data_IF_792124668235
#
_entry.id   IF_792124668235
#
_cell.length_a   1.000
_cell.length_b   1.000
_cell.length_c   1.000
_cell.angle_alpha   90.00
_cell.angle_beta   90.00
_cell.angle_gamma   90.00
#
_symmetry.space_group_name_H-M   'P 1'
#
loop_
_entity.id
_entity.type
_entity.pdbx_description
1 polymer ?
#
# COMPACT_ATOMS: atom_id res chain seq x y z
N UNK A 1 21.21 -57.97 -12.60
CA UNK A 1 20.13 -57.71 -11.23
C UNK A 1 19.70 -56.63 -11.58
N UNK A 2 18.70 -56.00 -11.67
CA UNK A 2 17.96 -54.75 -11.91
C UNK A 2 18.16 -53.55 -11.08
N UNK A 3 18.01 -52.67 -11.72
CA UNK A 3 18.18 -50.61 -10.89
C UNK A 3 17.32 -50.84 -10.08
N UNK A 4 17.75 -50.32 -9.05
CA UNK A 4 16.71 -49.53 -7.87
C UNK A 4 17.07 -47.92 -8.07
N UNK A 5 17.19 -47.56 -8.87
CA UNK A 5 17.44 -45.71 -8.76
C UNK A 5 16.04 -45.36 -8.36
N UNK A 6 15.79 -45.13 -7.11
CA UNK A 6 15.09 -44.30 -6.43
C UNK A 6 14.75 -42.76 -6.92
N UNK A 7 13.83 -42.98 -7.81
CA UNK A 7 13.33 -41.74 -8.20
C UNK A 7 12.61 -40.86 -7.21
N UNK A 8 12.84 -40.37 -6.16
CA UNK A 8 12.06 -39.62 -5.70
C UNK A 8 12.17 -38.11 -6.50
N UNK A 9 10.98 -38.29 -7.52
CA UNK A 9 10.28 -37.31 -7.98
C UNK A 9 9.94 -36.63 -7.11
N UNK A 10 10.70 -35.15 -7.45
CA UNK A 10 10.10 -33.92 -6.71
C UNK A 10 8.65 -33.88 -7.18
N UNK A 11 7.73 -34.06 -6.23
CA UNK A 11 6.11 -33.27 -6.45
C UNK A 11 6.31 -32.60 -6.36
N UNK A 12 5.63 -31.95 -7.83
CA UNK A 12 5.91 -30.33 -8.12
C UNK A 12 3.69 -30.30 -8.72
N UNK A 13 3.49 -29.03 -8.35
CA UNK A 13 2.38 -28.57 -8.24
C UNK A 13 1.98 -27.21 -9.35
N UNK A 14 1.08 -27.29 -10.24
CA UNK A 14 1.16 -26.18 -11.35
C UNK A 14 0.04 -24.83 -10.77
N UNK A 15 0.46 -23.62 -11.08
CA UNK A 15 -0.33 -22.67 -10.95
C UNK A 15 -0.58 -21.96 -12.15
N UNK A 16 -1.96 -22.21 -12.83
CA UNK A 16 -2.21 -21.43 -14.05
C UNK A 16 -3.35 -20.38 -13.37
N UNK A 17 -1.90 -19.50 -13.64
CA UNK A 17 -2.34 -17.86 -13.53
C UNK A 17 -2.65 -17.49 -15.27
N UNK A 18 -3.75 -16.83 -14.82
CA UNK A 18 -4.24 -16.26 -16.42
C UNK A 18 -3.63 -15.48 -17.29
N UNK A 19 -2.48 -14.99 -16.53
CA UNK A 19 -1.58 -13.32 -17.10
C UNK A 19 -0.44 -13.98 -17.79
N UNK A 20 -0.17 -15.56 -17.09
CA UNK A 20 1.05 -16.37 -17.65
C UNK A 20 0.79 -17.29 -19.19
N UNK A 21 1.55 -17.19 -19.94
CA UNK A 21 1.34 -18.07 -20.84
C UNK A 21 1.73 -19.76 -20.34
N UNK A 22 2.29 -19.97 -19.76
CA UNK A 22 2.84 -21.35 -19.11
C UNK A 22 2.56 -21.38 -17.71
N UNK A 23 1.72 -22.31 -16.82
CA UNK A 23 1.77 -22.82 -15.84
C UNK A 23 2.97 -22.69 -14.92
N UNK A 24 3.18 -22.11 -13.78
CA UNK A 24 3.69 -21.70 -12.57
C UNK A 24 4.36 -22.65 -11.74
N UNK A 25 5.36 -23.34 -11.36
CA UNK A 25 5.70 -24.63 -10.86
C UNK A 25 5.83 -24.34 -9.44
N UNK A 26 5.29 -24.98 -8.16
CA UNK A 26 4.63 -24.66 -7.08
C UNK A 26 5.31 -26.05 -6.36
N UNK A 27 6.24 -25.96 -5.30
CA UNK A 27 6.24 -27.24 -4.45
C UNK A 27 5.05 -27.24 -3.35
N UNK A 28 5.12 -28.18 -2.89
CA UNK A 28 4.04 -29.00 -1.89
C UNK A 28 4.02 -27.83 -0.30
N UNK A 29 2.67 -26.73 -0.21
CA UNK A 29 3.09 -26.09 0.89
C UNK A 29 3.38 -24.77 0.54
N UNK A 30 4.00 -24.60 -0.61
CA UNK A 30 4.20 -23.03 -1.35
C UNK A 30 3.02 -22.51 -1.20
N UNK A 31 2.81 -21.17 -0.86
CA UNK A 31 1.36 -20.24 -1.08
C UNK A 31 1.64 -19.75 -2.54
N UNK A 32 0.52 -19.28 -2.90
CA UNK A 32 0.34 -18.90 -4.62
C UNK A 32 1.26 -17.83 -4.93
N UNK A 33 1.66 -16.78 -4.00
CA UNK A 33 2.42 -15.91 -3.99
C UNK A 33 3.69 -16.14 -4.28
N UNK A 34 4.52 -16.92 -3.25
CA UNK A 34 5.80 -17.54 -2.81
C UNK A 34 6.26 -18.06 -4.45
N UNK A 35 5.38 -18.90 -4.77
CA UNK A 35 5.23 -19.38 -6.34
C UNK A 35 5.68 -18.79 -7.35
N UNK A 36 4.53 -17.56 -7.52
CA UNK A 36 4.42 -17.00 -8.68
C UNK A 36 5.85 -15.82 -8.07
N UNK A 37 6.33 -15.40 -7.10
CA UNK A 37 7.68 -14.43 -6.95
C UNK A 37 8.64 -14.98 -7.16
N UNK A 38 8.89 -16.69 -7.27
CA UNK A 38 10.08 -17.20 -7.24
C UNK A 38 10.65 -17.57 -8.00
N UNK A 39 9.09 -17.55 -9.35
CA UNK A 39 9.06 -18.05 -10.60
C UNK A 39 9.39 -16.45 -11.55
N UNK A 40 9.25 -15.39 -11.04
CA UNK A 40 9.82 -14.13 -11.68
C UNK A 40 8.26 -13.60 -12.03
N UNK A 41 7.32 -14.19 -12.07
CA UNK A 41 5.97 -13.26 -11.99
C UNK A 41 5.38 -12.46 -11.03
N UNK A 42 5.48 -11.21 -11.50
CA UNK A 42 5.16 -10.41 -11.32
C UNK A 42 3.47 -10.20 -10.17
N UNK A 43 3.00 -10.11 -9.42
CA UNK A 43 2.04 -10.24 -8.38
C UNK A 43 1.68 -9.22 -7.09
N UNK A 44 0.26 -8.36 -7.74
CA UNK A 44 0.21 -7.58 -6.17
C UNK A 44 0.18 -8.43 -4.79
N UNK A 45 1.12 -7.54 -4.21
CA UNK A 45 1.52 -7.63 -2.63
C UNK A 45 2.26 -6.85 -1.76
N UNK A 46 1.78 -6.88 -0.50
CA UNK A 46 2.50 -5.72 0.40
C UNK A 46 3.59 -6.63 1.74
N UNK A 47 2.19 -6.65 2.34
CA UNK A 47 2.61 -7.52 4.00
C UNK A 47 2.98 -9.01 3.56
N UNK A 48 2.36 -9.88 2.57
CA UNK A 48 2.89 -11.13 2.78
C UNK A 48 2.69 -12.34 3.89
N UNK A 49 1.61 -11.13 4.79
CA UNK A 49 1.27 -12.31 6.03
C UNK A 49 -0.42 -12.02 6.34
N UNK A 50 -0.85 -11.54 5.24
CA UNK A 50 -2.42 -11.76 5.43
C UNK A 50 -3.36 -10.83 5.97
N UNK A 51 -2.40 -9.43 5.79
CA UNK A 51 -3.26 -7.78 6.29
C UNK A 51 -3.81 -7.25 5.50
N UNK A 52 -2.93 -7.29 4.39
CA UNK A 52 -3.11 -6.08 3.80
C UNK A 52 -4.16 -6.07 2.65
N UNK A 53 -4.56 -7.18 2.22
CA UNK A 53 -5.50 -7.40 1.18
C UNK A 53 -5.03 -7.52 -0.48
N UNK A 54 -3.94 -6.66 -0.65
CA UNK A 54 -3.28 -6.39 -1.41
C UNK A 54 -3.27 -7.33 -2.88
N UNK A 55 -2.95 -9.06 -2.25
CA UNK A 55 -2.34 -10.24 -2.92
C UNK A 55 -3.98 -11.14 -3.35
N UNK A 56 -4.92 -10.22 -3.34
CA UNK A 56 -6.52 -10.85 -3.45
C UNK A 56 -6.53 -11.35 -4.94
N UNK A 57 -6.84 -12.79 -5.24
CA UNK A 57 -7.29 -13.18 -6.49
C UNK A 57 -8.30 -14.16 -6.24
N UNK A 58 -9.26 -14.58 -7.46
CA UNK A 58 -10.18 -15.54 -7.49
C UNK A 58 -9.60 -16.83 -7.75
N UNK A 59 -10.06 -17.63 -6.91
CA UNK A 59 -10.13 -18.86 -6.89
C UNK A 59 -10.51 -19.85 -8.15
N UNK A 60 -10.13 -20.11 -9.39
CA UNK A 60 -10.87 -20.63 -10.55
C UNK A 60 -11.09 -22.56 -10.60
N UNK A 61 -10.24 -23.16 -10.00
CA UNK A 61 -10.07 -24.50 -9.97
C UNK A 61 -8.86 -24.73 -9.01
N UNK A 62 -9.51 -26.21 -8.44
CA UNK A 62 -8.54 -26.78 -7.41
C UNK A 62 -9.17 -26.42 -6.16
N UNK A 63 -7.92 -26.85 -5.26
CA UNK A 63 -8.18 -26.71 -3.48
C UNK A 63 -7.00 -25.92 -2.91
N UNK A 64 -7.15 -24.93 -2.11
CA UNK A 64 -6.32 -24.29 -1.35
C UNK A 64 -6.42 -24.29 0.38
N UNK A 65 -5.14 -24.63 0.82
CA UNK A 65 -5.15 -24.42 2.32
C UNK A 65 -5.20 -23.22 2.93
N UNK A 66 -5.77 -22.67 3.39
CA UNK A 66 -5.85 -21.18 4.18
C UNK A 66 -5.29 -21.04 5.59
N UNK A 67 -4.04 -20.52 5.24
CA UNK A 67 -3.42 -20.39 6.56
C UNK A 67 -3.83 -18.59 7.18
N UNK A 68 -4.10 -18.51 8.65
CA UNK A 68 -4.52 -17.39 9.07
C UNK A 68 -4.81 -15.88 8.78
N UNK A 69 -4.90 -15.66 8.52
CA UNK A 69 -4.96 -13.94 8.20
C UNK A 69 -6.72 -13.13 8.77
N UNK A 70 -5.91 -11.89 8.53
CA UNK A 70 -7.20 -10.62 9.26
C UNK A 70 -8.18 -10.77 8.60
N UNK A 71 -9.31 -10.58 9.41
CA UNK A 71 -10.56 -10.61 8.65
C UNK A 71 -10.92 -9.31 7.83
N UNK A 72 -10.28 -8.62 7.92
CA UNK A 72 -9.78 -6.72 7.32
C UNK A 72 -9.75 -6.96 5.52
N UNK A 73 -8.65 -8.49 5.75
CA UNK A 73 -7.83 -8.45 4.47
C UNK A 73 -9.01 -8.88 3.48
N UNK A 74 -10.29 -10.08 4.00
CA UNK A 74 -10.77 -10.61 2.95
C UNK A 74 -12.16 -10.82 3.41
N UNK A 75 -13.25 -10.17 3.07
CA UNK A 75 -14.57 -10.40 3.73
C UNK A 75 -15.38 -11.31 3.27
N UNK A 76 -16.06 -11.76 3.95
CA UNK A 76 -17.16 -12.68 3.82
C UNK A 76 -18.04 -13.01 2.23
N UNK A 77 -18.47 -11.63 1.74
CA UNK A 77 -18.72 -11.24 0.99
C UNK A 77 -17.93 -11.96 -0.17
N UNK A 78 -16.50 -11.63 -0.38
CA UNK A 78 -15.23 -12.10 -1.05
C UNK A 78 -14.68 -13.38 -0.97
N UNK A 79 -15.12 -14.01 -0.25
CA UNK A 79 -15.47 -15.37 0.29
C UNK A 79 -15.63 -16.18 -0.54
N UNK A 80 -17.44 -15.84 -0.44
CA UNK A 80 -18.89 -16.33 -1.38
C UNK A 80 -18.42 -15.96 -2.68
N UNK A 81 -17.26 -15.02 -3.28
CA UNK A 81 -17.36 -15.28 -4.41
C UNK A 81 -15.97 -15.65 -5.43
N UNK A 82 -15.37 -16.83 -3.97
CA UNK A 82 -14.36 -17.27 -4.48
C UNK A 82 -13.06 -16.51 -4.56
N UNK A 83 -13.05 -15.52 -3.86
CA UNK A 83 -11.44 -14.67 -3.42
C UNK A 83 -10.75 -14.98 -2.80
N UNK A 84 -9.52 -15.45 -2.61
CA UNK A 84 -8.40 -15.56 -1.46
C UNK A 84 -7.37 -15.17 -1.54
N UNK A 85 -6.57 -14.99 -0.63
CA UNK A 85 -5.50 -14.37 -0.60
C UNK A 85 -4.33 -15.12 -0.77
N UNK A 86 -3.79 -14.75 -1.93
CA UNK A 86 -2.53 -15.43 -2.54
C UNK A 86 -1.50 -15.56 -1.75
N UNK A 87 -0.79 -14.97 -1.02
CA UNK A 87 -0.08 -14.96 0.53
C UNK A 87 0.05 -16.17 1.34
N UNK A 88 -1.52 -16.41 1.27
CA UNK A 88 -2.18 -17.35 2.81
C UNK A 88 -2.74 -18.40 2.15
N UNK A 89 -2.93 -18.82 0.89
CA UNK A 89 -3.50 -19.87 -0.37
C UNK A 89 -2.35 -20.57 -0.64
N UNK A 90 -1.78 -21.43 0.28
CA UNK A 90 -1.22 -22.91 0.18
C UNK A 90 -1.65 -23.67 -0.89
N UNK A 91 -0.90 -24.03 -1.67
CA UNK A 91 -1.10 -25.33 -2.64
C UNK A 91 -0.51 -26.72 -2.59
N UNK A 92 -1.34 -27.88 -2.57
CA UNK A 92 -1.57 -29.21 -2.29
C UNK A 92 -1.41 -30.03 -3.53
N UNK A 93 -1.99 -29.00 -4.85
CA UNK A 93 -2.52 -29.98 -5.80
C UNK A 93 -2.35 -28.61 -6.85
N UNK A 94 -2.92 -29.18 -8.04
CA UNK A 94 -2.57 -27.87 -8.92
C UNK A 94 -4.36 -26.62 -8.91
N UNK A 95 -3.43 -25.79 -9.17
CA UNK A 95 -4.41 -24.59 -9.16
C UNK A 95 -4.45 -23.82 -10.18
N UNK A 96 -5.89 -23.17 -10.21
CA UNK A 96 -6.23 -22.48 -11.36
C UNK A 96 -6.37 -21.03 -10.83
N UNK A 97 -5.86 -19.60 -10.87
CA UNK A 97 -6.22 -18.54 -10.06
C UNK A 97 -6.30 -17.56 -10.85
N UNK A 98 -6.63 -16.29 -11.20
CA UNK A 98 -7.21 -15.07 -11.40
C UNK A 98 -6.97 -13.70 -10.98
N UNK A 99 -6.12 -13.12 -11.38
CA UNK A 99 -6.18 -11.80 -10.55
C UNK A 99 -7.71 -10.66 -10.91
N UNK A 100 -7.77 -10.88 -9.64
CA UNK A 100 -9.13 -9.65 -9.66
C UNK A 100 -9.06 -8.14 -10.07
N UNK A 101 -9.69 -7.84 -11.26
CA UNK A 101 -9.91 -6.18 -11.59
C UNK A 101 -10.86 -5.58 -10.59
N UNK A 102 -9.75 -5.23 -9.86
CA UNK A 102 -10.20 -4.06 -9.40
C UNK A 102 -11.34 -3.09 -9.86
N UNK A 103 -12.21 -3.22 -9.75
CA UNK A 103 -12.91 -2.14 -10.92
C UNK A 103 -12.95 -0.58 -11.23
N UNK A 104 -12.46 -0.95 -13.07
CA UNK A 104 -12.57 0.30 -13.11
C UNK A 104 -11.53 0.99 -13.44
N UNK A 105 -9.88 1.13 -13.20
CA UNK A 105 -9.03 1.52 -13.74
C UNK A 105 -8.28 -0.19 -14.51
N UNK A 106 -7.88 0.51 -15.76
CA UNK A 106 -6.66 0.22 -16.38
C UNK A 106 -5.43 0.52 -16.15
N UNK A 107 -4.85 0.25 -14.73
CA UNK A 107 -3.62 0.07 -14.76
C UNK A 107 -2.70 -0.22 -15.61
N UNK A 108 -2.23 0.77 -15.60
CA UNK A 108 -0.90 0.26 -16.60
C UNK A 108 -0.08 -0.98 -15.87
N UNK A 109 0.70 -1.76 -16.89
CA UNK A 109 1.10 -2.60 -16.58
C UNK A 109 2.58 -2.39 -15.42
N UNK A 110 3.14 -3.50 -14.70
CA UNK A 110 4.25 -3.42 -14.23
C UNK A 110 5.07 -3.14 -14.39
N UNK A 111 6.05 -2.41 -14.51
CA UNK A 111 7.29 -1.67 -15.25
C UNK A 111 8.26 -1.65 -14.27
N UNK A 112 9.47 -1.95 -15.13
CA UNK A 112 10.72 -1.52 -14.08
C UNK A 112 11.44 -0.83 -14.88
N UNK A 113 11.62 0.84 -14.17
CA UNK A 113 12.21 1.69 -14.77
C UNK A 113 13.34 2.04 -13.91
N UNK A 114 14.59 2.33 -15.18
CA UNK A 114 15.67 3.14 -14.62
C UNK A 114 15.82 4.54 -14.25
N UNK A 115 16.27 4.98 -13.15
CA UNK A 115 16.22 6.41 -13.14
C UNK A 115 17.56 7.06 -12.07
N UNK A 116 17.50 8.27 -11.31
CA UNK A 116 18.12 8.53 -10.62
C UNK A 116 17.63 9.84 -9.43
N UNK A 117 18.17 9.95 -8.36
CA UNK A 117 18.03 10.81 -7.14
C UNK A 117 17.90 12.45 -7.90
N UNK A 118 17.39 13.18 -7.85
CA UNK A 118 17.46 14.24 -8.38
C UNK A 118 16.82 15.40 -6.47
N UNK A 119 16.46 15.16 -5.76
CA UNK A 119 16.73 15.63 -4.62
C UNK A 119 16.21 14.94 -3.44
N UNK A 120 16.91 15.40 -2.43
CA UNK A 120 16.69 14.83 -0.88
C UNK A 120 16.90 15.87 -0.22
N UNK A 121 15.04 15.48 0.62
CA UNK A 121 14.81 17.03 1.28
C UNK A 121 14.32 16.20 2.92
N UNK A 122 14.93 16.61 3.80
CA UNK A 122 14.99 16.11 4.88
C UNK A 122 13.51 16.71 5.46
N UNK A 123 12.60 15.93 6.02
CA UNK A 123 11.42 16.40 6.44
C UNK A 123 10.68 16.67 7.91
N UNK A 124 11.70 15.74 8.41
CA UNK A 124 11.76 15.62 9.85
C UNK A 124 12.85 15.04 10.41
N UNK A 125 13.10 14.51 11.77
CA UNK A 125 14.32 14.25 12.28
C UNK A 125 15.03 12.65 11.88
N UNK A 126 13.37 12.05 11.30
CA UNK A 126 13.42 10.72 10.69
C UNK A 126 13.07 10.51 9.37
N UNK A 127 12.38 11.47 8.85
CA UNK A 127 11.60 11.28 7.48
C UNK A 127 12.57 12.13 6.48
N UNK A 128 12.91 11.45 4.92
CA UNK A 128 13.57 12.45 4.24
C UNK A 128 11.98 12.39 2.80
N UNK A 129 11.93 13.34 2.13
CA UNK A 129 11.91 13.08 0.77
C UNK A 129 12.59 12.97 -0.25
N UNK A 130 12.34 12.24 -1.04
CA UNK A 130 12.92 11.42 -2.01
C UNK A 130 12.38 11.32 -3.61
N UNK A 131 13.07 12.86 -4.22
CA UNK A 131 12.09 12.47 -5.55
C UNK A 131 13.15 12.05 -6.81
N UNK A 132 12.59 11.20 -7.64
CA UNK A 132 13.27 10.43 -8.70
C UNK A 132 12.84 11.11 -9.79
N UNK A 133 13.85 11.30 -10.84
CA UNK A 133 13.61 11.29 -12.52
C UNK A 133 13.93 9.75 -13.04
N UNK A 134 12.71 9.37 -13.82
CA UNK A 134 12.85 8.20 -13.99
C UNK A 134 13.44 8.30 -16.04
N UNK A 135 13.63 7.40 -16.10
CA UNK A 135 14.47 7.06 -17.66
C UNK A 135 12.77 6.48 -18.84
N UNK A 136 11.80 7.18 -19.37
CA UNK A 136 10.85 7.21 -19.92
C UNK A 136 10.95 6.33 -20.94
N UNK A 137 12.11 5.65 -21.99
CA UNK A 137 12.13 4.76 -22.75
C UNK A 137 11.27 3.78 -22.59
N UNK A 138 9.98 3.78 -23.27
CA UNK A 138 9.42 2.61 -23.00
C UNK A 138 7.96 2.99 -22.28
N UNK A 139 7.80 4.42 -21.77
CA UNK A 139 6.63 4.68 -20.96
C UNK A 139 6.94 5.18 -19.47
N UNK A 140 5.95 6.22 -19.19
CA UNK A 140 6.08 6.73 -17.98
C UNK A 140 5.44 5.59 -16.99
N UNK A 141 6.38 5.65 -15.82
CA UNK A 141 5.19 4.90 -14.70
C UNK A 141 3.98 5.26 -14.20
N UNK A 142 2.87 4.53 -15.28
CA UNK A 142 1.29 5.40 -14.64
C UNK A 142 0.87 4.59 -13.58
N UNK A 143 0.29 5.17 -12.27
CA UNK A 143 -0.11 4.82 -11.39
C UNK A 143 -1.51 5.57 -10.76
N UNK A 144 -2.33 4.97 -10.02
CA UNK A 144 -3.32 5.71 -9.34
C UNK A 144 -2.91 6.21 -7.52
N UNK A 145 -3.04 7.30 -7.68
CA UNK A 145 -3.09 8.10 -5.94
C UNK A 145 -3.47 7.13 -5.39
N UNK A 146 -2.32 7.35 -3.98
CA UNK A 146 -2.72 5.66 -2.87
C UNK A 146 -1.67 4.63 -2.94
N UNK A 147 -1.00 4.27 -4.61
CA UNK A 147 -0.11 3.15 -5.11
C UNK A 147 1.47 3.52 -4.29
N UNK A 148 1.84 2.32 -4.28
CA UNK A 148 3.42 2.46 -4.27
C UNK A 148 4.01 1.82 -5.19
N UNK A 149 5.40 1.75 -5.32
CA UNK A 149 6.10 0.96 -5.73
C UNK A 149 7.60 0.44 -5.23
N UNK A 150 8.32 -0.51 -5.73
CA UNK A 150 9.14 -1.40 -5.34
C UNK A 150 10.29 0.05 -5.75
N UNK A 151 11.60 0.44 -4.86
CA UNK A 151 13.02 1.58 -5.08
C UNK A 151 13.30 0.77 -4.36
N UNK A 152 14.68 0.34 -5.76
CA UNK A 152 15.96 -0.31 -5.22
C UNK A 152 17.09 0.60 -5.64
N UNK A 153 17.38 1.24 -3.76
CA UNK A 153 18.54 2.48 -4.30
C UNK A 153 19.94 1.36 -4.32
N UNK A 154 20.45 0.63 -4.32
CA UNK A 154 21.39 -0.17 -4.60
C UNK A 154 21.22 -1.60 -4.54
N UNK A 155 22.23 -2.41 -5.38
CA UNK A 155 21.44 -3.76 -5.44
C UNK A 155 21.68 -4.38 -4.60
N UNK A 156 20.63 -4.83 -4.27
CA UNK A 156 19.75 -5.91 -3.08
C UNK A 156 19.36 -5.18 -1.79
N UNK A 157 19.37 -3.31 -1.84
CA UNK A 157 19.23 -2.50 -1.08
C UNK A 157 17.38 -2.11 -1.84
N UNK A 158 16.40 -2.73 -1.51
CA UNK A 158 15.01 -2.29 -2.40
C UNK A 158 13.92 -2.32 -1.10
N UNK A 159 13.13 -1.75 -1.05
CA UNK A 159 11.80 -1.38 0.05
C UNK A 159 10.64 -1.20 -1.02
N UNK A 160 9.92 -1.25 -0.77
CA UNK A 160 8.32 -0.60 -0.98
C UNK A 160 8.00 0.66 -0.44
N UNK A 161 7.90 1.50 -0.96
CA UNK A 161 7.23 2.90 -0.90
C UNK A 161 6.40 3.61 -1.46
N UNK A 162 5.16 3.51 -0.94
CA UNK A 162 4.29 4.66 -1.72
C UNK A 162 4.28 5.88 -2.03
N UNK A 163 4.20 6.56 -3.79
CA UNK A 163 4.17 7.39 -4.32
C UNK A 163 3.63 8.81 -3.69
N UNK A 164 3.98 9.75 -2.94
CA UNK A 164 3.45 10.97 -2.48
C UNK A 164 2.81 12.11 -3.59
N UNK A 165 3.45 11.81 -4.88
CA UNK A 165 3.69 12.95 -6.15
C UNK A 165 1.64 12.48 -6.53
N UNK A 166 1.35 13.38 -7.02
CA UNK A 166 -0.35 13.08 -7.77
C UNK A 166 0.34 12.28 -9.15
N UNK A 167 -0.48 11.49 -9.77
CA UNK A 167 -0.46 10.98 -10.98
C UNK A 167 -0.01 11.73 -12.29
N UNK A 168 -0.28 12.77 -11.99
CA UNK A 168 -0.05 13.80 -13.18
C UNK A 168 1.35 14.29 -13.15
N UNK A 169 1.91 14.41 -12.01
CA UNK A 169 3.47 14.47 -11.95
C UNK A 169 4.59 13.18 -12.68
N UNK A 170 5.58 14.14 -12.91
CA UNK A 170 6.27 13.57 -14.24
C UNK A 170 7.07 12.46 -13.29
N UNK A 171 7.79 13.21 -12.10
CA UNK A 171 8.91 12.53 -11.40
C UNK A 171 8.18 12.27 -9.62
N UNK A 172 8.82 11.19 -9.83
CA UNK A 172 7.71 10.44 -8.22
C UNK A 172 8.98 10.53 -7.23
N UNK A 173 7.95 10.99 -6.39
CA UNK A 173 8.19 11.21 -4.73
C UNK A 173 7.48 10.75 -3.59
N UNK A 174 8.73 10.42 -2.83
CA UNK A 174 8.49 8.91 -1.71
C UNK A 174 8.87 9.30 -0.06
N UNK A 175 8.40 9.18 0.59
CA UNK A 175 8.58 10.24 1.93
C UNK A 175 8.88 8.68 2.57
N UNK A 176 10.22 8.89 2.89
CA UNK A 176 11.72 7.50 3.46
C UNK A 176 11.45 8.13 5.09
N UNK A 177 11.26 6.99 5.74
CA UNK A 177 11.13 6.70 7.40
C UNK A 177 12.48 5.87 7.63
N UNK A 178 13.95 7.04 8.11
CA UNK A 178 14.49 5.90 8.57
C UNK A 178 14.19 4.90 9.75
N UNK A 179 14.54 3.96 9.99
CA UNK A 179 13.57 2.43 10.53
C UNK A 179 14.88 2.27 11.66
N UNK A 180 15.28 1.86 12.50
CA UNK A 180 16.34 1.52 13.61
C UNK A 180 16.73 0.17 12.62
N UNK A 181 17.58 -0.17 12.54
CA UNK A 181 18.19 -1.97 11.89
C UNK A 181 17.61 -2.08 10.65
N UNK A 182 16.74 -1.10 9.90
CA UNK A 182 16.11 -1.20 8.56
C UNK A 182 17.58 -0.92 7.61
N UNK A 183 17.79 -1.83 6.83
CA UNK A 183 18.73 -1.67 5.42
C UNK A 183 19.03 -0.58 4.37
N UNK A 184 17.46 -0.59 3.96
CA UNK A 184 17.09 0.75 3.26
C UNK A 184 16.96 1.81 3.80
N UNK A 185 16.32 1.99 4.64
CA UNK A 185 16.13 3.37 5.25
C UNK A 185 17.19 3.92 5.92
N UNK A 186 18.43 3.44 6.45
CA UNK A 186 19.55 3.52 6.89
C UNK A 186 20.20 3.72 5.55
N UNK A 187 19.99 3.27 4.93
CA UNK A 187 20.65 3.80 3.26
C UNK A 187 20.10 5.25 2.63
N UNK A 188 18.95 5.40 2.82
CA UNK A 188 18.67 6.46 2.37
C UNK A 188 19.02 7.45 3.30
N UNK A 189 19.08 7.22 4.97
CA UNK A 189 19.30 8.21 5.47
C UNK A 189 20.69 8.54 5.64
N UNK A 190 21.36 7.97 5.51
CA UNK A 190 23.05 8.24 6.12
C UNK A 190 24.10 8.23 4.63
N UNK A 191 23.66 7.59 3.39
CA UNK A 191 24.48 7.44 2.20
C UNK A 191 23.76 7.60 1.06
N UNK A 192 22.70 7.48 0.51
CA UNK A 192 21.76 7.93 -0.70
C UNK A 192 22.00 9.70 -0.59
N UNK A 193 22.43 9.80 -2.30
CA UNK A 193 22.76 11.26 -2.78
C UNK A 193 22.45 11.54 -3.95
N UNK A 194 22.17 12.79 -4.29
CA UNK A 194 21.33 13.46 -5.42
C UNK A 194 22.57 12.73 -6.59
N UNK A 195 21.92 12.17 -7.72
CA UNK A 195 22.53 11.32 -9.21
C UNK A 195 22.92 10.13 -8.79
N UNK A 196 22.45 9.42 -7.75
CA UNK A 196 22.73 8.15 -7.55
C UNK A 196 21.42 7.27 -8.14
N UNK A 197 22.00 6.34 -9.00
CA UNK A 197 20.97 5.43 -9.74
C UNK A 197 19.72 4.84 -8.71
N UNK A 198 18.89 4.34 -9.39
CA UNK A 198 17.98 3.62 -8.91
C UNK A 198 17.07 3.10 -9.87
N UNK A 199 16.70 2.22 -9.09
CA UNK A 199 15.71 1.38 -10.09
C UNK A 199 14.14 1.55 -9.38
N UNK A 200 12.62 1.62 -9.94
CA UNK A 200 11.97 1.62 -9.88
C UNK A 200 10.78 0.77 -10.28
N UNK A 201 10.35 -0.44 -9.74
CA UNK A 201 9.36 -1.44 -9.62
C UNK A 201 8.14 -1.50 -9.49
N UNK A 202 6.83 -1.41 -10.39
CA UNK A 202 5.43 -0.79 -9.94
C UNK A 202 4.55 -0.56 -11.31
N UNK A 203 3.23 -0.16 -11.09
CA UNK A 203 3.00 0.39 -9.74
C UNK A 203 2.50 -0.77 -8.91
N UNK A 204 1.95 -0.97 -7.64
CA UNK A 204 1.50 -1.85 -6.70
C UNK A 204 0.49 -1.29 -5.57
N UNK A 205 -0.14 -2.25 -5.12
CA UNK A 205 -1.51 -1.82 -4.16
C UNK A 205 -2.83 -1.55 -4.74
N UNK A 206 -3.91 -2.06 -3.87
CA UNK A 206 -5.25 -1.60 -3.97
C UNK A 206 -5.68 -0.72 -3.22
N UNK A 207 -5.15 -0.08 -2.53
CA UNK A 207 -5.90 1.18 -1.13
C UNK A 207 -5.16 2.30 -2.31
N UNK A 208 -5.81 2.54 -3.16
CA UNK A 208 -5.79 4.20 -4.11
C UNK A 208 -7.60 4.88 -4.34
N UNK A 209 -7.13 5.98 -4.80
CA UNK A 209 -8.36 6.27 -5.13
C UNK A 209 -9.53 6.01 -6.24
N UNK A 210 -10.32 5.53 -5.78
CA UNK A 210 -11.67 5.20 -6.16
C UNK A 210 -11.98 6.53 -7.08
N UNK A 211 -12.03 6.48 -8.28
CA UNK A 211 -12.58 7.41 -8.96
C UNK A 211 -14.34 7.50 -9.32
N UNK A 212 -15.24 7.16 -8.98
CA UNK A 212 -16.70 6.98 -9.00
C UNK A 212 -17.44 7.25 -7.57
N UNK A 213 -16.57 7.26 -6.73
CA UNK A 213 -17.12 7.64 -5.52
C UNK A 213 -17.26 9.45 -5.65
N UNK A 214 -18.64 9.75 -5.42
CA UNK A 214 -19.08 11.19 -5.03
C UNK A 214 -19.23 11.62 -4.27
N UNK A 215 -19.49 10.80 -2.61
CA UNK A 215 -19.53 10.79 -1.18
C UNK A 215 -18.53 11.95 -0.50
N UNK A 216 -18.57 11.75 0.90
CA UNK A 216 -17.84 11.50 1.79
C UNK A 216 -16.49 11.13 2.18
N UNK A 217 -14.92 11.72 1.65
CA UNK A 217 -14.13 10.91 1.69
C UNK A 217 -13.76 11.14 3.63
N UNK A 218 -13.17 9.95 4.35
CA UNK A 218 -12.07 9.61 5.43
C UNK A 218 -10.37 9.42 4.79
N UNK A 219 -9.86 10.53 5.34
CA UNK A 219 -8.77 10.25 5.18
C UNK A 219 -7.49 10.07 6.52
N UNK A 220 -6.76 9.17 6.68
CA UNK A 220 -6.20 8.89 7.80
C UNK A 220 -4.55 8.22 7.34
N UNK A 221 -3.85 9.48 8.65
CA UNK A 221 -2.03 9.12 8.01
C UNK A 221 -1.37 9.00 9.29
N UNK A 222 -0.75 8.37 9.16
CA UNK A 222 0.18 8.04 10.51
C UNK A 222 1.74 7.78 10.17
N UNK A 223 2.72 8.70 10.91
CA UNK A 223 3.55 8.80 10.30
C UNK A 223 4.16 9.24 8.45
N UNK A 224 4.81 8.19 8.44
CA UNK A 224 5.32 8.44 7.01
C UNK A 224 4.00 7.83 5.97
N UNK A 225 2.79 6.87 6.44
CA UNK A 225 1.95 7.26 6.07
C UNK A 225 1.00 8.21 5.05
N UNK A 226 1.76 9.39 5.43
CA UNK A 226 0.98 10.91 5.20
C UNK A 226 1.33 10.56 3.85
N UNK A 227 2.31 10.06 2.93
CA UNK A 227 2.85 9.90 1.84
C UNK A 227 1.50 9.35 0.41
N UNK A 228 1.16 8.30 0.42
CA UNK A 228 -0.18 7.96 -0.39
C UNK A 228 -1.23 8.64 0.30
N UNK A 229 -1.42 9.19 1.52
CA UNK A 229 -2.55 10.21 1.63
C UNK A 229 -2.62 11.65 1.45
N UNK A 230 -1.36 12.39 0.88
CA UNK A 230 -0.90 13.46 0.44
C UNK A 230 -1.40 13.41 -1.06
N UNK A 231 -0.66 12.17 -1.56
CA UNK A 231 -1.05 11.99 -3.04
C UNK A 231 -2.06 12.11 -3.15
N UNK A 232 -3.54 10.74 -2.41
CA UNK A 232 -5.08 10.86 -2.53
C UNK A 232 -5.60 12.42 -2.15
N UNK A 233 -4.86 13.12 -1.26
CA UNK A 233 -5.78 14.18 -1.19
C UNK A 233 -5.77 15.10 -2.35
N UNK A 234 -4.85 15.40 -2.71
CA UNK A 234 -3.91 16.42 -4.21
C UNK A 234 -4.69 15.68 -4.91
N UNK A 235 -4.87 14.65 -5.44
CA UNK A 235 -5.61 14.27 -6.75
C UNK A 235 -7.12 14.36 -6.55
N UNK A 236 -7.40 14.68 -5.44
CA UNK A 236 -8.93 14.34 -4.85
C UNK A 236 -9.60 15.91 -5.09
N UNK A 237 -8.74 17.00 -4.58
CA UNK A 237 -9.73 18.05 -4.31
C UNK A 237 -10.23 18.56 -5.54
N UNK A 238 -9.07 18.77 -6.77
CA UNK A 238 -9.97 19.24 -8.32
C UNK A 238 -10.86 18.66 -8.90
N UNK A 239 -11.60 17.66 -7.88
CA UNK A 239 -12.60 16.96 -8.85
C UNK A 239 -13.30 16.59 -7.07
N UNK A 240 -13.31 17.06 -6.41
CA UNK A 240 -13.85 16.74 -5.12
C UNK A 240 -15.72 17.42 -5.17
N UNK A 241 -16.23 18.36 -6.44
CA UNK A 241 -17.31 18.43 -6.80
C UNK A 241 -18.27 18.81 -5.67
N UNK A 242 -17.73 18.88 -4.11
CA UNK A 242 -18.33 19.50 -3.20
C UNK A 242 -18.58 18.70 -1.97
N UNK A 243 -17.98 17.37 -1.78
CA UNK A 243 -17.84 16.46 -1.08
C UNK A 243 -16.96 16.40 0.30
N UNK A 244 -17.79 16.53 1.13
CA UNK A 244 -16.81 16.32 2.62
C UNK A 244 -15.30 15.62 2.64
N UNK A 245 -14.40 16.16 3.24
CA UNK A 245 -12.96 15.70 3.06
C UNK A 245 -12.72 15.57 4.37
N UNK A 246 -12.34 14.55 5.54
CA UNK A 246 -11.71 14.51 6.72
C UNK A 246 -10.28 13.88 6.40
N UNK A 247 -9.58 15.46 6.94
CA UNK A 247 -7.95 14.24 6.93
C UNK A 247 -7.75 14.46 8.77
N UNK A 248 -6.97 13.27 9.07
CA UNK A 248 -6.53 13.03 10.60
C UNK A 248 -5.09 12.77 9.79
N UNK A 249 -4.15 13.76 10.90
CA UNK A 249 -3.06 13.18 10.46
C UNK A 249 -2.61 13.10 11.62
N UNK A 250 -1.67 11.87 12.52
CA UNK A 250 -1.27 11.62 13.50
C UNK A 250 0.15 11.20 13.94
N UNK A 251 0.97 12.01 14.74
CA UNK A 251 1.90 11.57 14.84
C UNK A 251 2.67 11.62 16.54
N UNK A 252 3.78 11.25 16.70
CA UNK A 252 4.25 11.26 18.06
C UNK A 252 4.23 12.55 19.34
N UNK A 253 4.82 13.56 18.45
CA UNK A 253 5.23 14.90 19.18
C UNK A 253 5.39 15.72 17.54
N UNK A 254 5.27 17.11 18.07
CA UNK A 254 5.82 18.33 17.12
C UNK A 254 6.79 18.00 16.27
N UNK A 255 7.65 17.58 16.40
CA UNK A 255 9.31 17.10 15.66
C UNK A 255 8.57 16.05 14.47
N UNK A 256 7.75 15.29 14.63
CA UNK A 256 7.14 14.37 13.62
C UNK A 256 5.99 14.89 12.38
N UNK A 257 5.60 16.07 12.89
CA UNK A 257 4.89 16.76 12.17
C UNK A 257 5.80 17.40 10.93
N UNK A 258 5.10 17.25 9.48
CA UNK A 258 5.81 17.79 8.41
C UNK A 258 4.93 17.91 7.54
N UNK A 259 5.24 18.96 6.35
CA UNK A 259 3.98 19.15 5.31
C UNK A 259 3.13 19.89 5.50
N UNK A 260 2.85 20.21 6.94
CA UNK A 260 1.72 21.36 7.53
C UNK A 260 1.41 22.47 6.65
N UNK A 261 2.67 23.10 6.32
CA UNK A 261 2.33 24.40 5.38
C UNK A 261 1.41 23.79 4.08
N UNK A 262 1.48 22.53 3.66
CA UNK A 262 0.82 22.16 1.69
C UNK A 262 -0.19 22.16 2.94
N UNK A 263 -0.70 21.20 3.76
CA UNK A 263 -1.99 20.83 4.35
C UNK A 263 -3.06 22.01 4.62
N UNK A 264 -2.52 23.06 5.03
CA UNK A 264 -3.24 24.32 5.32
C UNK A 264 -3.41 24.59 4.55
N UNK A 265 -2.27 24.83 3.56
CA UNK A 265 -3.00 25.83 2.32
C UNK A 265 -3.97 25.19 0.90
N UNK A 266 -3.88 23.88 1.44
CA UNK A 266 -4.73 23.12 0.89
C UNK A 266 -6.31 23.18 1.42
N UNK A 267 -6.61 23.05 2.86
CA UNK A 267 -7.63 23.32 3.45
C UNK A 267 -8.21 24.87 3.52
N UNK A 268 -7.15 25.59 3.51
CA UNK A 268 -7.60 27.06 3.13
C UNK A 268 -8.47 27.41 1.75
N UNK A 269 -8.14 26.24 0.82
CA UNK A 269 -8.27 26.47 -0.82
C UNK A 269 -9.66 25.71 -1.38
N UNK A 270 -10.09 24.76 -0.08
CA UNK A 270 -10.86 24.19 -0.17
C UNK A 270 -11.78 24.14 1.65
N UNK A 271 -12.77 24.53 1.13
CA UNK A 271 -13.39 24.39 2.47
C UNK A 271 -14.45 23.90 3.29
N UNK A 272 -14.24 22.29 2.63
CA UNK A 272 -15.19 21.62 2.93
C UNK A 272 -13.80 20.37 3.31
N UNK A 273 -12.56 20.64 3.41
CA UNK A 273 -11.37 19.91 4.06
C UNK A 273 -11.34 20.37 5.52
N UNK A 274 -11.74 19.57 6.24
CA UNK A 274 -11.76 19.76 7.32
C UNK A 274 -10.01 18.49 8.07
N UNK A 275 -8.58 19.53 8.24
CA UNK A 275 -7.24 18.82 8.73
C UNK A 275 -7.25 18.73 10.38
N UNK A 276 -7.23 18.15 10.71
CA UNK A 276 -7.33 17.13 12.33
C UNK A 276 -5.78 16.49 12.54
N UNK A 277 -4.99 17.43 12.80
CA UNK A 277 -3.34 17.27 13.62
C UNK A 277 -3.44 16.84 14.57
N UNK A 278 -2.92 15.50 15.27
CA UNK A 278 -3.04 15.16 16.54
C UNK A 278 -1.52 14.42 17.07
N UNK A 279 -1.55 14.35 18.16
CA UNK A 279 -0.08 14.31 18.72
C UNK A 279 -0.41 12.92 20.12
N UNK A 280 0.31 11.96 19.90
CA UNK A 280 0.08 10.57 20.24
C UNK A 280 0.58 11.18 22.41
N UNK A 281 2.05 11.65 22.19
CA UNK A 281 2.93 11.65 23.36
C UNK A 281 2.89 12.48 23.87
N UNK A 282 2.59 14.09 23.38
CA UNK A 282 2.24 15.39 24.01
C UNK A 282 1.63 16.10 23.44
N UNK A 283 1.06 16.84 24.70
CA UNK A 283 0.01 18.06 24.26
C UNK A 283 0.83 19.17 23.34
N UNK A 284 0.24 19.19 21.94
CA UNK A 284 0.59 20.36 21.51
C UNK A 284 0.20 21.49 21.36
N UNK A 285 0.37 22.80 21.08
CA UNK A 285 -0.57 23.90 20.67
C UNK A 285 -1.36 24.07 19.49
N UNK A 286 -3.12 24.41 19.50
CA UNK A 286 -3.75 23.97 18.31
C UNK A 286 -3.50 22.59 17.56
N UNK A 287 -3.08 21.45 18.62
CA UNK A 287 -3.12 19.71 18.44
C UNK A 287 -4.23 19.41 19.06
N UNK A 288 -4.44 18.43 18.19
CA UNK A 288 -5.47 17.25 18.63
C UNK A 288 -4.25 16.40 19.79
N UNK A 289 -4.87 15.69 20.71
CA UNK A 289 -4.07 15.11 21.37
C UNK A 289 -4.93 12.95 21.72
N UNK A 290 -4.02 12.77 21.94
CA UNK A 290 -4.56 11.12 21.81
C UNK A 290 -4.30 10.20 20.25
N UNK A 291 -4.34 8.79 20.15
CA UNK A 291 -4.42 8.07 19.52
C UNK A 291 -5.37 8.30 18.16
N UNK A 292 -4.81 8.14 16.85
CA UNK A 292 -6.01 8.67 15.88
C UNK A 292 -7.59 7.94 15.91
N UNK A 293 -7.61 6.67 16.63
CA UNK A 293 -8.81 5.99 17.07
C UNK A 293 -9.94 6.24 18.24
N UNK A 294 -8.76 6.92 18.69
CA UNK A 294 -9.52 7.95 20.06
C UNK A 294 -10.15 9.37 20.07
N UNK A 295 -9.38 10.04 19.11
CA UNK A 295 -9.36 10.97 18.34
C UNK A 295 -10.47 11.06 17.26
N UNK A 296 -10.37 10.03 16.50
CA UNK A 296 -11.65 9.92 15.59
C UNK A 296 -13.06 9.72 16.12
N UNK A 297 -12.94 8.53 17.16
CA UNK A 297 -14.08 8.59 18.46
C UNK A 297 -14.86 9.66 18.89
N UNK A 298 -14.19 10.51 19.85
CA UNK A 298 -14.56 11.85 19.88
C UNK A 298 -15.58 12.67 19.36
N UNK A 299 -15.27 12.25 18.17
CA UNK A 299 -16.13 13.35 17.21
C UNK A 299 -17.57 12.98 16.92
N UNK A 300 -17.74 11.64 17.13
CA UNK A 300 -18.74 11.14 16.78
C UNK A 300 -19.47 11.25 15.42
N UNK A 301 -18.70 10.85 14.93
CA UNK A 301 -19.05 10.84 13.00
C UNK A 301 -19.93 9.77 12.65
N UNK A 302 -20.93 9.64 11.98
CA UNK A 302 -21.28 8.73 11.44
C UNK A 302 -20.72 8.45 10.44
N UNK A 303 -19.87 7.46 9.80
CA UNK A 303 -19.35 7.17 8.70
C UNK A 303 -20.13 6.52 7.51
N UNK A 304 -21.44 6.43 7.56
CA UNK A 304 -22.29 5.49 6.93
C UNK A 304 -22.09 7.02 5.30
N UNK A 305 -21.91 6.09 4.25
CA UNK A 305 -20.85 6.59 2.95
C UNK A 305 -20.08 7.39 2.77
N UNK A 306 -19.39 6.78 3.22
CA UNK A 306 -17.95 7.89 3.71
C UNK A 306 -17.04 6.49 2.66
N UNK A 307 -15.70 7.19 1.90
CA UNK A 307 -15.21 6.43 1.20
C UNK A 307 -13.50 6.15 2.06
N UNK A 308 -13.21 5.55 2.58
CA UNK A 308 -12.05 5.58 4.00
C UNK A 308 -10.72 5.10 3.18
N UNK A 309 -9.48 5.95 3.56
CA UNK A 309 -8.21 5.70 2.95
C UNK A 309 -7.37 5.65 3.80
N UNK A 310 -6.42 4.74 4.56
CA UNK A 310 -5.56 4.59 5.61
C UNK A 310 -4.65 4.10 5.56
N UNK A 311 -3.53 5.07 5.97
CA UNK A 311 -1.93 4.77 6.01
C UNK A 311 -1.01 4.72 6.90
N UNK A 312 -0.20 3.98 7.14
CA UNK A 312 0.84 4.30 8.40
C UNK A 312 1.12 3.07 9.28
N UNK A 313 1.65 2.67 10.22
CA UNK A 313 1.83 1.91 11.00
C UNK A 313 0.26 1.10 11.45
N UNK A 314 0.88 -0.59 11.26
CA UNK A 314 -0.38 -1.72 11.56
C UNK A 314 -1.38 -1.32 12.79
N UNK A 315 -1.00 -1.19 13.74
CA UNK A 315 -1.38 -0.97 14.84
C UNK A 315 -2.29 0.42 15.12
N UNK A 316 -2.04 1.31 13.97
CA UNK A 316 -3.02 2.43 13.69
C UNK A 316 -4.06 2.06 13.08
N UNK A 317 -3.47 1.76 11.73
CA UNK A 317 -4.16 1.29 10.23
C UNK A 317 -5.77 0.02 11.48
N UNK A 318 -5.33 -0.58 11.86
CA UNK A 318 -5.99 -2.07 12.37
C UNK A 318 -7.17 -1.51 13.53
N UNK A 319 -6.69 -0.58 14.51
CA UNK A 319 -7.23 0.62 15.02
C UNK A 319 -8.60 1.20 14.77
N UNK A 320 -8.04 1.58 13.83
CA UNK A 320 -8.70 2.72 12.91
C UNK A 320 -10.03 2.41 12.31
N UNK A 321 -9.23 1.35 11.51
CA UNK A 321 -10.45 0.42 10.66
C UNK A 321 -11.87 -0.01 11.86
N UNK A 322 -11.04 -0.91 12.70
CA UNK A 322 -12.26 -1.25 13.73
C UNK A 322 -13.29 -0.06 14.10
N UNK A 323 -12.53 1.34 14.72
CA UNK A 323 -13.86 2.11 15.15
C UNK A 323 -14.46 2.46 14.45
N UNK A 324 -14.02 2.79 12.78
CA UNK A 324 -14.89 3.53 11.95
C UNK A 324 -16.07 2.81 10.96
N UNK A 325 -15.51 1.51 11.16
CA UNK A 325 -16.38 0.32 11.19
C UNK A 325 -17.81 0.70 11.80
N UNK A 326 -17.29 0.23 13.48
CA UNK A 326 -18.07 0.83 14.26
C UNK A 326 -19.13 1.86 14.19
N UNK A 327 -18.73 2.77 13.87
CA UNK A 327 -18.83 4.18 13.46
C UNK A 327 -19.90 4.11 12.54
N UNK A 328 -20.32 3.54 11.64
CA UNK A 328 -20.97 2.95 10.39
C UNK A 328 -20.29 2.93 8.87
N UNK A 329 -19.27 2.83 8.72
CA UNK A 329 -18.42 2.81 7.63
C UNK A 329 -18.36 1.38 7.12
N UNK A 330 -18.74 1.39 5.56
CA UNK A 330 -19.24 0.52 5.14
C UNK A 330 -17.64 -0.55 4.94
N UNK A 331 -17.29 -2.00 5.24
CA UNK A 331 -16.35 -2.50 4.59
C UNK A 331 -15.67 -2.25 3.72
N UNK A 332 -16.52 -2.73 2.60
CA UNK A 332 -16.36 -2.13 0.82
C UNK A 332 -15.78 -1.04 0.96
N UNK A 333 -16.23 0.11 1.61
CA UNK A 333 -15.25 1.53 1.49
C UNK A 333 -14.02 1.76 2.17
N UNK A 334 -13.57 0.40 3.25
CA UNK A 334 -12.47 1.21 3.86
C UNK A 334 -11.19 0.28 2.51
N UNK A 335 -10.20 1.39 2.73
CA UNK A 335 -9.09 0.84 1.70
C UNK A 335 -8.04 1.12 2.63
N UNK A 336 -6.85 0.33 3.16
CA UNK A 336 -6.18 0.47 3.99
C UNK A 336 -4.51 0.13 3.34
N UNK A 337 -3.37 1.10 3.72
CA UNK A 337 -2.21 0.72 3.76
C UNK A 337 -1.41 0.75 4.67
N UNK A 338 -1.11 -0.50 5.13
CA UNK A 338 -0.47 -1.00 6.58
C UNK A 338 1.05 -1.27 6.40
N UNK A 339 2.18 0.02 6.98
CA UNK A 339 3.53 -0.35 6.69
C UNK A 339 3.68 -1.32 7.44
N UNK A 340 4.09 -2.34 7.43
CA UNK A 340 4.42 -3.67 7.74
C UNK A 340 6.55 -3.25 7.76
N UNK A 341 6.69 -3.98 8.48
CA UNK A 341 8.66 -4.01 8.64
C UNK A 341 9.01 -5.42 7.95
N UNK A 342 9.29 -5.67 6.10
CA UNK A 342 9.80 -6.68 6.06
C UNK A 342 11.22 -6.79 6.69
N UNK A 343 11.19 -8.41 6.99
CA UNK A 343 12.09 -8.76 8.01
C UNK A 343 13.88 -8.20 6.63
#
# INVERSE_FOLDING_TARGET
>A
MTALLLFFGIMEYHIDFSETREPVTAQPGDTVLEALLRAGVPFPHSCQVGNCGTCKCELIEGEIFELPYSEHALSEDEKAKKHVLACRAQVWGDVKVRAIDIEGISLGPIRSLRGRVISLTQLTHDIREVRLSLEAEGGALAFAAGQYAQVEFAPGISRHYSMANTPDEIDPVFHVRHVPGGRASAFVAEKLKVGHGVRVTGPYGSSYLRQHHAGPVLLVAGGSGLAPIESILRTLIPRANGAAILLYFGVRSEKDVYHETILRALAASYDKLRLNIALSEQPGRGRRNGLLHEVIAADRIDFCGYMAYLAGPPAMVDAVSGIVVQMGLEHRNLHADAFYNQP
#
